data_IF_802328198061
#
_entry.id   IF_802328198061
#
_cell.length_a   1.000
_cell.length_b   1.000
_cell.length_c   1.000
_cell.angle_alpha   90.00
_cell.angle_beta   90.00
_cell.angle_gamma   90.00
#
_symmetry.space_group_name_H-M   'P 1'
#
loop_
_entity.id
_entity.type
_entity.pdbx_description
1 polymer ?
#
# COMPACT_ATOMS: atom_id res chain seq x y z
N UNK A 1 -9.25 -19.15 7.26
CA UNK A 1 -8.68 -20.59 7.31
C UNK A 1 -7.40 -20.56 5.80
N UNK A 2 -8.32 -21.44 5.35
CA UNK A 2 -7.16 -21.41 4.27
C UNK A 2 -7.18 -20.34 2.73
N UNK A 3 -7.80 -19.54 2.68
CA UNK A 3 -8.15 -18.13 1.61
C UNK A 3 -7.46 -17.36 2.68
N UNK A 4 -6.99 -16.88 4.38
CA UNK A 4 -6.09 -16.28 4.19
C UNK A 4 -4.48 -16.85 4.58
N UNK A 5 -4.48 -17.91 4.71
CA UNK A 5 -2.84 -18.66 3.98
C UNK A 5 -2.97 -18.38 3.04
N UNK A 6 -3.51 -18.72 2.01
CA UNK A 6 -3.03 -18.18 0.39
C UNK A 6 -2.97 -16.85 -0.17
N UNK A 7 -3.17 -16.21 0.92
CA UNK A 7 -2.75 -14.59 0.67
C UNK A 7 -1.85 -14.24 1.38
N UNK A 8 -1.29 -14.81 2.53
CA UNK A 8 0.06 -14.85 3.39
C UNK A 8 0.99 -14.66 2.23
N UNK A 9 0.41 -15.93 1.19
CA UNK A 9 1.91 -16.59 -0.32
C UNK A 9 1.80 -15.19 -0.68
N UNK A 10 0.91 -14.20 -0.97
CA UNK A 10 0.92 -13.22 -1.95
C UNK A 10 1.68 -12.05 -1.76
N UNK A 11 1.63 -11.87 -0.41
CA UNK A 11 2.64 -10.94 0.06
C UNK A 11 3.31 -10.49 0.36
N UNK A 12 3.89 -9.21 -0.31
CA UNK A 12 5.75 -9.05 -0.63
C UNK A 12 5.96 -7.50 -0.39
N UNK A 13 6.98 -7.64 0.77
CA UNK A 13 7.56 -6.37 1.01
C UNK A 13 7.52 -5.16 -0.18
N UNK A 14 7.06 -3.76 0.55
CA UNK A 14 6.62 -2.85 -0.22
C UNK A 14 5.16 -2.02 -0.42
N UNK A 15 4.77 -3.08 0.06
CA UNK A 15 2.91 -2.73 0.33
C UNK A 15 2.41 -3.38 -0.38
N UNK A 16 0.63 -3.27 -0.57
CA UNK A 16 -0.70 -3.67 -1.22
C UNK A 16 -0.47 -3.83 -3.08
N UNK A 17 0.28 -2.72 -3.33
CA UNK A 17 0.23 -2.74 -4.65
C UNK A 17 1.24 -3.68 -5.40
N UNK A 18 2.41 -4.38 -4.12
CA UNK A 18 3.19 -5.26 -4.88
C UNK A 18 2.59 -6.31 -4.62
N UNK A 19 2.08 -6.87 -3.90
CA UNK A 19 1.06 -7.98 -3.74
C UNK A 19 -0.09 -8.69 -4.76
N UNK A 20 -0.65 -7.19 -5.43
CA UNK A 20 -1.39 -7.46 -6.37
C UNK A 20 -0.61 -7.89 -7.73
N UNK A 21 0.81 -7.42 -7.90
CA UNK A 21 1.74 -7.13 -9.12
C UNK A 21 2.45 -8.89 -8.93
N UNK A 22 1.94 -9.94 -7.64
CA UNK A 22 3.03 -11.22 -7.34
C UNK A 22 1.74 -11.77 -7.66
N UNK A 23 0.17 -11.58 -7.45
CA UNK A 23 -0.84 -12.03 -8.02
C UNK A 23 -0.90 -11.96 -9.40
N UNK A 24 -0.80 -11.26 -10.16
CA UNK A 24 -0.85 -10.74 -11.48
C UNK A 24 0.67 -12.23 -11.94
N UNK A 25 1.60 -11.69 -11.47
CA UNK A 25 3.10 -12.72 -12.20
C UNK A 25 2.69 -14.23 -11.99
N UNK A 26 2.23 -14.34 -10.87
CA UNK A 26 1.87 -15.88 -10.59
C UNK A 26 1.12 -16.52 -11.51
N UNK A 27 -0.38 -15.73 -11.82
CA UNK A 27 -1.37 -16.09 -13.15
C UNK A 27 -0.84 -15.93 -14.28
N UNK A 28 0.00 -15.09 -14.27
CA UNK A 28 0.63 -15.14 -15.74
C UNK A 28 1.30 -16.40 -16.51
N UNK A 29 2.40 -16.84 -15.42
CA UNK A 29 3.49 -18.31 -15.66
C UNK A 29 2.60 -19.24 -15.47
N UNK A 30 1.49 -19.13 -14.66
CA UNK A 30 0.03 -20.55 -15.83
C UNK A 30 -0.69 -20.51 -16.13
N UNK A 31 -0.09 -19.54 -17.66
CA UNK A 31 -0.82 -19.29 -18.50
C UNK A 31 -2.10 -19.15 -18.58
N UNK A 32 -2.69 -17.91 -17.76
CA UNK A 32 -3.99 -17.58 -17.18
C UNK A 32 -4.89 -18.37 -16.61
N UNK A 33 -4.84 -19.79 -15.86
CA UNK A 33 -5.21 -20.70 -15.77
C UNK A 33 -6.24 -20.44 -15.03
N UNK A 34 -7.96 -20.69 -15.21
CA UNK A 34 -8.60 -20.78 -14.05
C UNK A 34 -8.67 -21.50 -12.80
N UNK A 35 -8.14 -22.98 -13.15
CA UNK A 35 -7.42 -24.36 -11.92
C UNK A 35 -7.06 -22.76 -11.03
N UNK A 36 -5.97 -22.61 -11.40
CA UNK A 36 -5.14 -21.52 -10.74
C UNK A 36 -5.93 -20.81 -9.69
N UNK A 37 -6.86 -20.08 -10.20
CA UNK A 37 -7.51 -19.00 -9.38
C UNK A 37 -8.39 -19.47 -8.52
N UNK A 38 -9.31 -20.45 -8.92
CA UNK A 38 -9.80 -21.67 -7.54
C UNK A 38 -9.32 -22.19 -6.34
N UNK A 39 -7.75 -22.68 -7.03
CA UNK A 39 -6.73 -23.22 -5.82
C UNK A 39 -6.06 -21.81 -4.89
N UNK A 40 -5.93 -20.95 -5.07
CA UNK A 40 -5.78 -19.43 -4.81
C UNK A 40 -6.46 -18.46 -4.00
N UNK A 41 -7.95 -19.20 -4.35
CA UNK A 41 -9.12 -18.18 -4.42
C UNK A 41 -9.01 -16.62 -4.76
N UNK A 42 -9.10 -16.95 -6.35
CA UNK A 42 -8.96 -16.04 -6.67
C UNK A 42 -9.84 -15.67 -8.07
N UNK A 43 -10.23 -14.42 -7.83
CA UNK A 43 -11.65 -14.23 -8.86
C UNK A 43 -11.58 -14.19 -10.60
N UNK A 44 -11.27 -15.33 -10.93
CA UNK A 44 -10.64 -15.39 -12.37
C UNK A 44 -11.53 -14.22 -13.28
N UNK A 45 -12.94 -14.13 -13.18
CA UNK A 45 -13.73 -13.02 -14.06
C UNK A 45 -13.21 -11.79 -13.79
N UNK A 46 -12.27 -11.52 -12.39
CA UNK A 46 -11.85 -9.54 -12.45
C UNK A 46 -10.40 -9.79 -12.83
N UNK A 47 -9.97 -10.90 -13.06
CA UNK A 47 -8.14 -11.09 -13.09
C UNK A 47 -8.22 -11.27 -15.01
N UNK A 48 -9.56 -11.61 -15.51
CA UNK A 48 -9.41 -11.82 -16.85
C UNK A 48 -9.99 -10.37 -17.18
N UNK A 49 -10.85 -9.34 -16.60
CA UNK A 49 -10.78 -8.01 -16.88
C UNK A 49 -9.85 -7.39 -16.45
N UNK A 50 -8.76 -7.73 -16.05
CA UNK A 50 -7.41 -6.93 -15.31
C UNK A 50 -6.72 -7.03 -16.79
N UNK A 51 -6.31 -8.46 -17.06
CA UNK A 51 -5.79 -8.46 -18.28
C UNK A 51 -6.35 -7.59 -19.86
N UNK A 52 -7.58 -7.87 -19.99
CA UNK A 52 -8.54 -6.65 -21.15
C UNK A 52 -7.77 -5.36 -21.06
N UNK A 53 -8.08 -4.85 -19.91
CA UNK A 53 -7.80 -3.56 -19.51
C UNK A 53 -6.18 -3.34 -19.84
N UNK A 54 -5.59 -3.91 -19.43
CA UNK A 54 -3.67 -3.95 -19.58
C UNK A 54 -3.45 -4.02 -20.96
N UNK A 55 -4.05 -5.13 -21.74
CA UNK A 55 -3.52 -5.41 -23.17
C UNK A 55 -4.37 -4.04 -24.13
N UNK A 56 -5.39 -3.22 -23.63
CA UNK A 56 -5.63 -2.08 -23.97
C UNK A 56 -5.29 -0.98 -23.70
N UNK A 57 -4.35 -1.24 -22.60
CA UNK A 57 -3.68 0.38 -22.15
C UNK A 57 -1.80 0.27 -23.06
N UNK A 58 -1.73 -0.97 -23.26
CA UNK A 58 -0.68 -1.50 -24.34
C UNK A 58 -0.54 -1.44 -25.48
N UNK A 59 -1.67 -1.25 -26.22
CA UNK A 59 -1.77 -0.92 -27.38
C UNK A 59 -1.77 0.91 -27.87
N UNK A 60 -2.43 1.24 -26.64
CA UNK A 60 -2.87 3.01 -26.95
C UNK A 60 -1.27 2.97 -26.32
N UNK A 61 -0.31 2.51 -25.63
CA UNK A 61 1.27 3.30 -25.56
C UNK A 61 2.08 3.03 -26.64
N UNK A 62 1.10 2.19 -27.35
CA UNK A 62 2.22 1.72 -28.54
C UNK A 62 1.71 2.86 -29.92
N UNK A 63 0.24 2.95 -29.57
CA UNK A 63 -0.42 4.86 -30.78
C UNK A 63 0.53 5.87 -30.21
N UNK A 64 0.79 5.78 -28.74
CA UNK A 64 1.12 7.24 -28.46
C UNK A 64 3.07 7.28 -27.84
N UNK A 65 3.58 6.44 -28.68
CA UNK A 65 5.01 6.20 -28.85
C UNK A 65 5.60 6.11 -27.26
N UNK A 66 4.93 5.43 -26.67
CA UNK A 66 5.73 5.29 -24.78
C UNK A 66 5.88 4.05 -24.62
N UNK A 67 7.17 4.23 -24.90
CA UNK A 67 8.15 2.62 -24.81
C UNK A 67 7.85 1.84 -23.56
N UNK A 68 7.11 0.86 -23.64
CA UNK A 68 6.81 0.06 -21.87
C UNK A 68 8.33 -0.90 -21.84
N UNK A 69 8.51 -0.28 -20.85
CA UNK A 69 9.80 -1.07 -20.31
C UNK A 69 9.85 -1.30 -18.40
N UNK A 70 10.19 -2.75 -18.81
CA UNK A 70 10.57 -3.27 -17.27
C UNK A 70 11.68 -2.71 -16.53
N UNK A 71 11.09 -2.78 -14.85
CA UNK A 71 11.84 -2.40 -13.72
C UNK A 71 13.27 -3.50 -14.21
N UNK A 72 14.69 -2.88 -14.61
CA UNK A 72 15.85 -3.87 -14.75
C UNK A 72 16.26 -4.04 -13.68
N UNK A 73 15.70 -3.86 -12.62
CA UNK A 73 16.16 -4.59 -10.86
C UNK A 73 14.97 -4.98 -10.44
N UNK A 74 14.52 -6.39 -10.29
CA UNK A 74 13.54 -7.21 -9.75
C UNK A 74 13.93 -6.99 -8.07
N UNK A 75 14.80 -6.43 -7.53
CA UNK A 75 15.19 -6.53 -6.04
C UNK A 75 14.62 -4.74 -5.74
N UNK A 76 14.96 -3.76 -6.65
CA UNK A 76 14.65 -2.36 -6.01
C UNK A 76 13.38 -2.33 -6.63
N UNK A 77 12.08 -1.88 -5.79
CA UNK A 77 11.12 -1.53 -6.12
C UNK A 77 11.40 -0.31 -6.30
N UNK A 78 11.69 0.76 -5.84
CA UNK A 78 11.71 2.19 -5.57
C UNK A 78 11.12 2.61 -6.71
N UNK A 79 11.71 2.48 -8.23
CA UNK A 79 10.67 2.98 -9.30
C UNK A 79 9.68 2.54 -9.67
N UNK A 80 8.93 1.75 -8.86
CA UNK A 80 7.64 1.35 -9.23
C UNK A 80 6.99 2.41 -7.81
N UNK A 81 7.51 2.44 -6.86
CA UNK A 81 6.79 3.09 -5.68
C UNK A 81 6.54 4.58 -6.20
N UNK A 82 7.69 5.15 -6.94
CA UNK A 82 7.98 6.51 -7.15
C UNK A 82 7.07 6.74 -8.96
N UNK A 83 6.75 5.93 -9.36
CA UNK A 83 5.78 5.95 -9.93
C UNK A 83 4.48 6.11 -10.04
N UNK A 84 3.89 5.11 -8.86
CA UNK A 84 2.61 5.10 -8.64
C UNK A 84 2.90 6.52 -7.33
N UNK A 85 3.25 6.97 -6.81
CA UNK A 85 3.65 8.23 -6.74
C UNK A 85 3.17 9.73 -7.09
N UNK A 86 3.32 9.61 -8.37
CA UNK A 86 3.43 10.68 -9.35
C UNK A 86 1.67 10.54 -9.50
N UNK A 87 1.32 9.61 -9.20
CA UNK A 87 -0.52 9.66 -10.00
C UNK A 87 -1.02 9.48 -8.78
N UNK A 88 -0.03 9.59 -7.71
CA UNK A 88 -0.84 9.70 -6.60
C UNK A 88 -0.73 10.59 -5.52
N UNK A 89 0.40 11.31 -5.80
CA UNK A 89 0.73 12.33 -4.65
C UNK A 89 -0.10 13.46 -3.75
N UNK A 90 -1.10 13.76 -4.41
CA UNK A 90 -2.07 14.04 -3.43
C UNK A 90 -2.63 13.42 -1.69
N UNK A 91 -3.00 11.84 -2.36
CA UNK A 91 -3.62 10.90 -1.61
C UNK A 91 -1.89 10.08 -0.54
N UNK A 92 -1.59 11.03 0.35
CA UNK A 92 -0.46 10.76 0.96
C UNK A 92 -0.75 11.06 2.96
N UNK A 93 -0.36 10.22 3.52
CA UNK A 93 -0.72 10.86 5.25
C UNK A 93 0.48 10.65 5.77
N UNK A 94 0.62 10.89 7.17
CA UNK A 94 2.28 10.63 8.05
C UNK A 94 1.26 9.68 9.17
N UNK A 95 2.35 9.04 9.73
CA UNK A 95 1.94 8.64 11.00
C UNK A 95 2.07 10.06 12.07
N UNK A 96 0.99 9.49 12.76
CA UNK A 96 1.07 11.12 14.30
C UNK A 96 1.44 10.62 15.27
N UNK A 97 2.29 11.27 16.24
CA UNK A 97 3.12 11.03 17.40
C UNK A 97 2.53 9.87 18.42
N UNK A 98 0.65 9.87 17.89
CA UNK A 98 0.53 8.90 18.53
C UNK A 98 0.47 7.25 18.81
N UNK A 99 1.39 7.05 17.04
CA UNK A 99 1.55 6.45 16.75
C UNK A 99 0.18 5.12 16.18
N UNK A 100 -1.03 5.77 16.40
CA UNK A 100 -2.00 4.66 16.01
C UNK A 100 -2.96 5.30 14.76
N UNK A 101 -2.59 6.32 14.40
CA UNK A 101 -3.95 7.21 13.54
C UNK A 101 -2.91 8.57 12.68
N UNK A 102 -3.15 7.83 11.50
CA UNK A 102 -2.15 9.32 10.27
C UNK A 102 -3.06 10.63 9.94
N UNK A 103 -2.53 10.95 9.73
CA UNK A 103 -2.77 12.45 9.58
C UNK A 103 -2.67 12.56 7.73
N UNK A 104 -3.77 13.31 7.19
CA UNK A 104 -3.26 13.41 5.59
C UNK A 104 -2.11 14.88 5.51
N UNK A 105 -1.66 14.55 4.45
CA UNK A 105 -1.08 15.86 4.13
C UNK A 105 -1.78 17.28 3.99
N UNK A 106 -2.29 17.36 3.15
CA UNK A 106 -3.19 18.79 2.28
C UNK A 106 -4.24 18.94 3.42
N UNK A 107 -5.07 17.98 3.65
CA UNK A 107 -6.66 18.29 4.68
C UNK A 107 -6.35 18.19 5.87
N UNK A 108 -4.85 17.69 6.36
CA UNK A 108 -4.72 17.33 8.11
C UNK A 108 -5.84 16.78 9.16
N UNK A 109 -6.65 15.66 7.72
CA UNK A 109 -7.75 14.75 8.55
C UNK A 109 -6.95 13.40 9.07
N UNK A 110 -7.42 13.50 10.27
CA UNK A 110 -7.25 11.91 10.77
C UNK A 110 -7.77 10.66 10.12
N UNK A 111 -6.75 9.94 9.67
CA UNK A 111 -7.08 8.53 8.82
C UNK A 111 -6.55 7.68 9.55
N UNK A 112 -7.05 6.48 9.05
CA UNK A 112 -6.92 4.91 9.75
C UNK A 112 -6.39 3.77 9.08
N UNK A 113 -5.46 2.67 8.90
CA UNK A 113 -5.12 2.37 8.11
C UNK A 113 -6.07 1.22 8.97
N UNK A 114 -7.16 0.50 7.42
CA UNK A 114 -8.06 -0.23 7.78
C UNK A 114 -7.44 -1.66 8.34
N UNK A 115 -7.87 -2.26 8.88
CA UNK A 115 -7.39 -3.78 9.53
C UNK A 115 -7.14 -5.53 8.66
N UNK A 116 -7.74 -4.86 7.48
CA UNK A 116 -7.59 -5.65 6.09
C UNK A 116 -5.92 -5.29 5.32
N UNK A 117 -5.84 -4.08 5.44
CA UNK A 117 -4.42 -4.22 4.70
C UNK A 117 -3.02 -4.89 5.28
N UNK A 118 -2.09 -5.31 4.07
CA UNK A 118 -0.96 -5.65 4.66
C UNK A 118 -0.02 -4.92 5.84
N UNK A 119 -0.47 -3.65 5.58
CA UNK A 119 0.38 -2.65 6.47
C UNK A 119 -0.36 -2.26 8.06
N UNK A 120 -1.27 -3.11 8.23
CA UNK A 120 -1.76 -2.83 9.57
C UNK A 120 -1.45 -3.83 10.50
N UNK A 121 -0.70 -2.86 11.51
CA UNK A 121 0.08 -3.23 12.97
C UNK A 121 1.89 -3.85 12.10
N UNK A 122 2.33 -3.28 11.13
CA UNK A 122 3.15 -3.59 10.70
C UNK A 122 4.42 -2.93 11.93
N UNK A 123 5.33 -3.52 12.28
CA UNK A 123 6.38 -3.01 13.17
C UNK A 123 8.14 -3.21 12.32
N UNK A 124 8.51 -2.26 11.99
CA UNK A 124 8.65 -0.56 12.49
C UNK A 124 7.23 -0.34 11.96
N UNK A 125 6.33 0.77 12.67
CA UNK A 125 5.19 1.80 11.84
C UNK A 125 5.67 2.63 10.79
N UNK A 126 5.39 2.40 9.83
CA UNK A 126 5.53 3.21 8.49
C UNK A 126 5.03 4.78 8.25
N UNK A 127 6.04 5.50 8.58
CA UNK A 127 5.89 6.76 8.77
C UNK A 127 5.14 7.50 7.96
N UNK A 128 5.30 7.37 6.51
CA UNK A 128 4.43 8.30 5.57
C UNK A 128 4.13 7.04 4.68
N UNK A 129 2.83 7.10 4.59
CA UNK A 129 2.32 6.25 3.55
C UNK A 129 1.13 7.11 2.12
N UNK A 130 1.35 5.97 1.43
CA UNK A 130 0.31 6.64 -0.12
C UNK A 130 -0.79 5.56 0.00
N UNK A 131 -2.08 6.33 -0.08
CA UNK A 131 -3.48 5.35 -0.44
C UNK A 131 -4.17 5.38 -1.56
N UNK A 132 -4.97 4.93 -1.90
CA UNK A 132 -5.43 4.92 -3.28
C UNK A 132 -6.82 6.00 -2.76
N UNK A 133 -7.72 5.58 -2.23
CA UNK A 133 -9.04 6.17 -1.72
C UNK A 133 -9.06 6.67 0.07
N UNK A 134 -10.21 7.30 0.10
CA UNK A 134 -10.53 7.48 1.50
C UNK A 134 -12.38 6.86 1.66
N UNK A 135 -12.29 5.89 2.43
CA UNK A 135 -13.85 5.42 2.85
C UNK A 135 -14.27 6.34 4.50
N UNK A 136 -15.27 6.63 4.64
CA UNK A 136 -15.46 7.27 5.72
C UNK A 136 -16.77 6.61 6.08
N UNK A 137 -16.66 5.97 7.45
CA UNK A 137 -17.53 5.37 8.11
C UNK A 137 -17.83 5.89 9.62
N UNK A 138 -17.49 5.27 10.90
CA UNK A 138 -17.48 5.56 11.77
C UNK A 138 -15.79 6.48 11.92
N UNK A 139 -15.06 6.09 11.64
CA UNK A 139 -13.67 6.94 11.57
C UNK A 139 -13.46 6.50 9.76
N UNK A 140 -12.34 7.69 9.73
CA UNK A 140 -12.00 7.87 8.50
C UNK A 140 -11.03 6.73 8.22
N UNK A 141 -11.21 5.70 6.84
CA UNK A 141 -10.02 4.91 7.01
C UNK A 141 -9.41 4.90 5.69
N UNK A 142 -8.24 5.00 5.40
CA UNK A 142 -7.97 4.57 4.07
C UNK A 142 -7.77 3.41 3.47
N UNK A 143 -8.52 3.33 2.33
CA UNK A 143 -9.09 2.11 1.36
C UNK A 143 -9.80 2.42 0.09
N UNK A 144 -9.61 1.36 -0.58
CA UNK A 144 -10.40 1.31 -2.21
C UNK A 144 -11.96 0.89 -1.76
N UNK A 145 -12.57 1.72 -2.15
CA UNK A 145 -14.18 0.86 -2.39
C UNK A 145 -14.23 -0.44 -3.09
N UNK A 146 -14.90 -1.31 -2.58
CA UNK A 146 -15.55 -2.66 -3.58
C UNK A 146 -16.82 -2.10 -2.94
N UNK A 147 -17.50 -2.05 -4.14
CA UNK A 147 -18.71 -1.90 -4.36
C UNK A 147 -19.68 -3.32 -3.45
N UNK A 148 -20.76 -3.23 -3.09
CA UNK A 148 -21.40 -3.90 -2.27
C UNK A 148 -22.18 -4.60 -3.65
N UNK A 149 -21.98 -5.29 -4.47
CA UNK A 149 -22.65 -6.38 -5.39
C UNK A 149 -23.09 -7.20 -4.15
N UNK A 150 -24.54 -7.09 -4.41
CA UNK A 150 -25.26 -8.60 -3.48
C UNK A 150 -24.82 -9.79 -4.00
N UNK A 151 -24.25 -10.63 -3.79
CA UNK A 151 -23.82 -11.94 -4.47
C UNK A 151 -23.36 -12.69 -3.56
N UNK A 152 -23.71 -13.08 -2.57
CA UNK A 152 -23.20 -14.15 -1.71
C UNK A 152 -22.86 -15.02 -2.22
N UNK A 153 -21.52 -15.42 -1.51
CA UNK A 153 -20.31 -17.06 -2.29
C UNK A 153 -19.57 -16.68 -3.25
N UNK A 154 -18.39 -15.76 -2.99
CA UNK A 154 -17.18 -16.25 -3.81
C UNK A 154 -16.39 -15.32 -3.12
N UNK A 155 -15.62 -16.20 -2.24
CA UNK A 155 -13.84 -15.31 -1.64
C UNK A 155 -13.62 -14.75 -2.86
N UNK A 156 -14.04 -13.18 -2.78
CA UNK A 156 -13.37 -12.36 -4.19
C UNK A 156 -13.13 -11.02 -3.59
N UNK A 157 -12.26 -10.78 -3.53
CA UNK A 157 -11.98 -9.76 -2.51
C UNK A 157 -12.01 -9.28 -1.11
N UNK A 158 -10.82 -10.56 -0.47
CA UNK A 158 -10.47 -9.54 0.81
C UNK A 158 -9.47 -8.55 0.13
N UNK A 159 -9.93 -7.34 0.47
CA UNK A 159 -9.45 -6.04 -0.16
C UNK A 159 -7.59 -6.01 -0.18
N UNK A 160 -6.69 -6.38 -1.46
CA UNK A 160 -5.17 -5.87 -1.00
C UNK A 160 -5.64 -4.39 -1.39
N UNK A 161 -5.23 -3.51 0.10
CA UNK A 161 -5.72 -2.24 0.10
C UNK A 161 -4.69 -1.94 -0.01
N UNK A 162 -4.14 -0.90 -1.26
CA UNK A 162 -3.13 -0.41 -1.78
C UNK A 162 -3.40 1.29 -1.30
N UNK A 163 -1.85 0.20 -0.01
CA UNK A 163 -1.28 0.96 0.96
C UNK A 163 0.08 0.69 0.92
N UNK A 164 1.19 2.10 0.39
CA UNK A 164 2.41 1.76 0.16
C UNK A 164 3.34 2.21 0.86
N UNK A 165 4.66 2.09 1.12
CA UNK A 165 5.57 2.96 2.19
C UNK A 165 6.17 4.05 1.10
N UNK A 166 6.26 5.13 1.51
CA UNK A 166 6.81 6.63 0.73
C UNK A 166 7.88 7.13 1.53
N UNK A 167 8.70 7.64 0.72
CA UNK A 167 9.97 8.19 1.02
C UNK A 167 9.58 9.69 0.86
N UNK A 168 9.60 10.70 2.34
CA UNK A 168 9.09 12.09 2.21
C UNK A 168 9.87 12.39 0.93
N UNK A 169 11.08 12.27 0.62
CA UNK A 169 11.75 13.12 -0.48
C UNK A 169 11.58 12.75 -1.64
N UNK A 170 11.12 11.88 -2.13
CA UNK A 170 10.04 11.62 -3.45
C UNK A 170 8.51 12.38 -3.71
N UNK A 171 8.13 13.02 -3.08
CA UNK A 171 7.15 14.12 -2.52
C UNK A 171 7.91 14.73 -3.32
N UNK A 172 8.43 15.69 -3.41
CA UNK A 172 9.15 16.44 -3.92
C UNK A 172 10.09 16.50 -4.76
N UNK A 173 10.51 15.48 -5.37
CA UNK A 173 11.20 15.26 -6.62
C UNK A 173 10.13 15.48 -7.54
N UNK A 174 8.75 14.91 -7.64
CA UNK A 174 8.04 14.00 -8.02
C UNK A 174 6.55 15.41 -8.20
N UNK A 175 6.68 16.05 -7.13
CA UNK A 175 5.13 17.10 -6.71
C UNK A 175 5.87 18.45 -6.76
N UNK A 176 6.83 19.34 -6.97
CA UNK A 176 7.72 20.30 -6.31
C UNK A 176 6.53 21.32 -6.62
N UNK A 177 5.83 21.45 -7.74
CA UNK A 177 4.58 22.58 -7.91
C UNK A 177 3.39 22.40 -6.21
N UNK A 178 3.38 21.11 -5.79
CA UNK A 178 2.41 21.03 -4.90
C UNK A 178 2.78 20.91 -3.46
N UNK A 179 4.32 20.33 -3.50
CA UNK A 179 4.67 20.47 -1.74
C UNK A 179 6.14 21.32 -2.02
N UNK A 180 6.00 22.16 -0.70
CA UNK A 180 6.89 22.87 0.21
C UNK A 180 7.99 22.76 0.82
N UNK A 181 9.17 22.92 0.78
CA UNK A 181 9.70 22.32 2.02
C UNK A 181 9.62 22.40 3.42
N UNK A 182 8.86 23.58 3.58
CA UNK A 182 7.38 23.52 4.90
C UNK A 182 6.94 22.56 4.92
N UNK A 183 6.54 21.66 4.05
CA UNK A 183 5.61 20.46 4.24
C UNK A 183 6.31 19.35 4.36
N UNK A 184 7.93 19.59 4.14
CA UNK A 184 8.61 18.50 4.48
C UNK A 184 8.95 18.78 5.96
N UNK A 185 8.85 19.68 6.64
CA UNK A 185 9.57 19.68 7.83
C UNK A 185 8.89 19.33 8.99
N UNK A 186 7.34 19.18 8.44
CA UNK A 186 6.56 18.59 9.04
C UNK A 186 6.60 17.14 9.02
N UNK A 187 6.71 16.50 7.90
CA UNK A 187 7.63 15.31 7.53
C UNK A 187 8.49 14.66 8.66
N UNK A 188 9.06 15.44 7.83
CA UNK A 188 10.63 15.23 8.82
C UNK A 188 11.42 15.66 10.16
N UNK A 189 10.13 16.36 11.33
CA UNK A 189 10.05 16.55 12.88
C UNK A 189 9.26 15.21 13.37
N UNK A 190 8.79 14.73 13.09
CA UNK A 190 8.34 13.08 13.46
C UNK A 190 10.16 12.42 13.58
N UNK A 191 11.13 12.77 12.99
CA UNK A 191 12.35 11.90 12.99
C UNK A 191 13.27 12.55 14.40
N UNK A 192 12.78 13.33 14.62
CA UNK A 192 13.58 13.95 15.67
C UNK A 192 13.50 13.50 17.20
N UNK A 193 12.32 13.04 17.03
CA UNK A 193 11.95 12.20 18.86
C UNK A 193 11.25 10.93 19.16
N UNK A 194 11.55 9.72 18.53
CA UNK A 194 11.81 8.69 19.26
C UNK A 194 12.81 8.47 20.65
N UNK A 195 12.14 8.54 21.67
CA UNK A 195 12.85 8.09 23.20
C UNK A 195 13.47 6.91 22.76
N UNK A 196 14.47 6.46 23.07
CA UNK A 196 15.24 5.76 23.14
C UNK A 196 14.53 4.55 24.03
N UNK A 197 13.76 3.59 23.75
CA UNK A 197 13.74 2.70 24.96
C UNK A 197 15.48 2.34 25.25
N UNK A 198 15.41 2.87 26.51
CA UNK A 198 16.53 2.07 27.65
C UNK A 198 16.02 2.16 28.80
N UNK A 199 16.26 1.08 29.47
CA UNK A 199 16.15 0.84 30.65
C UNK A 199 14.66 0.75 32.11
N UNK A 200 13.96 -0.15 31.64
CA UNK A 200 14.16 -0.29 33.26
C UNK A 200 15.00 -1.22 34.26
N UNK A 201 15.75 -0.39 35.00
CA UNK A 201 16.41 -1.02 35.92
C UNK A 201 15.90 -1.50 37.01
N UNK A 202 17.07 -2.54 37.34
CA UNK A 202 16.79 -3.54 38.51
C UNK A 202 17.13 -2.51 39.67
N UNK A 203 15.84 -2.61 40.48
CA UNK A 203 16.16 -1.79 42.25
C UNK A 203 15.82 -3.08 43.08
N UNK A 204 17.27 -3.19 43.08
CA UNK A 204 17.22 -3.77 44.30
C UNK A 204 16.46 -3.15 46.03
N UNK A 205 16.08 -3.80 46.73
CA UNK A 205 15.58 -3.23 48.28
C UNK A 205 15.99 -4.02 49.13
N UNK A 206 16.81 -4.13 49.82
CA UNK A 206 17.32 -4.77 50.89
C UNK A 206 16.45 -4.23 52.05
N UNK A 207 16.83 -4.36 53.58
CA UNK A 207 16.35 -3.74 54.52
C UNK A 207 14.86 -4.13 55.38
N UNK A 208 14.47 -4.87 56.58
CA UNK A 208 15.08 -4.90 57.72
C UNK A 208 14.85 -6.42 58.07
#
# INVERSE_FOLDING_TARGET
>A
MHADQARQNFVRTGGDHFTLLNVWEQWADTNYSQQFCYEQFLQFKSLSRARDIRDQLAGLCERVEVVIQSNPNANDVSPVQKAITSGYFYNTAQLQKSGDSYRTLKTHHTVYIHPSSSLFQHQPPVKTVLYYELVMTSKSYMRQVLFPTNHMHLIALLPIRQIMEIKPSWLMEVAPHYFKAADLEQLTTGDKKLPNAKAVGSSGAAAS
#
